data_IF_044297940790
#
_entry.id   IF_044297940790
#
_cell.length_a   1.000
_cell.length_b   1.000
_cell.length_c   1.000
_cell.angle_alpha   90.00
_cell.angle_beta   90.00
_cell.angle_gamma   90.00
#
_symmetry.space_group_name_H-M   'P 1'
#
loop_
_entity.id
_entity.type
_entity.pdbx_description
1 polymer ?
#
# COMPACT_ATOMS: atom_id res chain seq x y z
N UNK A 1 3.08 -30.31 78.35
CA UNK A 1 3.82 -30.55 76.52
C UNK A 1 2.03 -30.08 75.69
N UNK A 2 2.44 -28.77 75.04
CA UNK A 2 1.25 -28.14 74.42
C UNK A 2 1.47 -28.94 72.77
N UNK A 3 0.13 -29.72 72.45
CA UNK A 3 -0.41 -30.53 71.45
C UNK A 3 -0.50 -29.11 70.60
N UNK A 4 -0.06 -28.92 69.30
CA UNK A 4 -0.20 -28.06 68.50
C UNK A 4 -1.08 -28.94 67.37
N UNK A 5 -2.69 -28.57 67.53
CA UNK A 5 -3.41 -28.75 66.19
C UNK A 5 -3.44 -28.39 65.19
N UNK A 6 -2.60 -28.89 63.99
CA UNK A 6 -2.27 -27.95 62.73
C UNK A 6 -3.22 -28.63 61.50
N UNK A 7 -4.27 -27.40 61.72
CA UNK A 7 -5.43 -27.67 60.17
C UNK A 7 -5.50 -27.37 59.42
N UNK A 8 -5.06 -28.84 58.13
CA UNK A 8 -4.46 -28.42 57.50
C UNK A 8 -5.72 -27.59 56.62
N UNK A 9 -5.58 -26.59 56.34
CA UNK A 9 -6.58 -26.04 55.36
C UNK A 9 -6.24 -26.21 53.99
N UNK A 10 -7.39 -27.24 53.20
CA UNK A 10 -6.92 -27.89 52.21
C UNK A 10 -7.74 -27.38 51.31
N UNK A 11 -7.13 -25.56 50.18
CA UNK A 11 -7.75 -25.21 49.40
C UNK A 11 -8.03 -25.69 48.69
N UNK A 12 -9.05 -26.20 48.38
CA UNK A 12 -10.15 -26.26 47.11
C UNK A 12 -9.53 -26.20 45.53
N UNK A 13 -8.68 -26.37 44.87
CA UNK A 13 -8.28 -25.81 43.68
C UNK A 13 -9.33 -26.13 42.93
N UNK A 14 -10.16 -24.88 42.81
CA UNK A 14 -10.84 -25.27 41.55
C UNK A 14 -10.47 -24.89 40.36
N UNK A 15 -10.22 -26.59 39.83
CA UNK A 15 -9.67 -26.41 38.47
C UNK A 15 -10.45 -25.88 37.24
N UNK A 16 -10.29 -25.08 36.11
CA UNK A 16 -10.86 -24.42 35.27
C UNK A 16 -11.48 -25.97 34.24
N UNK A 17 -12.45 -26.28 33.73
CA UNK A 17 -13.10 -26.75 33.35
C UNK A 17 -12.67 -27.26 32.02
N UNK A 18 -12.22 -28.48 31.60
CA UNK A 18 -11.96 -28.86 30.44
C UNK A 18 -12.65 -28.27 28.99
N UNK A 19 -13.82 -28.53 29.15
CA UNK A 19 -14.91 -28.18 28.33
C UNK A 19 -14.94 -26.57 28.33
N UNK A 20 -14.82 -25.58 29.76
CA UNK A 20 -14.91 -24.21 29.64
C UNK A 20 -13.31 -23.59 28.84
N UNK A 21 -12.53 -24.55 28.81
CA UNK A 21 -11.18 -23.98 28.27
C UNK A 21 -11.27 -24.20 26.15
N UNK A 22 -11.78 -25.58 26.14
CA UNK A 22 -12.48 -25.59 24.96
C UNK A 22 -13.75 -24.40 24.25
N UNK A 23 -14.61 -23.99 24.58
CA UNK A 23 -15.40 -22.99 24.11
C UNK A 23 -14.57 -21.53 24.55
N UNK A 24 -14.16 -21.21 24.96
CA UNK A 24 -12.87 -20.03 24.72
C UNK A 24 -12.05 -20.00 23.94
N UNK A 25 -11.13 -21.72 23.77
CA UNK A 25 -10.86 -21.33 22.56
C UNK A 25 -11.69 -21.32 21.06
N UNK A 26 -12.66 -21.42 20.57
CA UNK A 26 -13.47 -21.71 19.69
C UNK A 26 -13.63 -20.23 19.72
N UNK A 27 -13.78 -19.27 20.75
CA UNK A 27 -14.44 -18.03 20.46
C UNK A 27 -13.34 -17.05 20.16
N UNK A 28 -11.68 -17.57 21.00
CA UNK A 28 -10.71 -16.51 20.59
C UNK A 28 -10.37 -17.24 18.86
N UNK A 29 -10.69 -18.31 18.62
CA UNK A 29 -10.42 -18.78 17.20
C UNK A 29 -11.33 -17.70 16.23
N UNK A 30 -12.44 -17.48 16.37
CA UNK A 30 -13.50 -17.33 15.72
C UNK A 30 -13.44 -14.97 15.74
N UNK A 31 -12.92 -14.69 17.01
CA UNK A 31 -12.19 -13.50 17.14
C UNK A 31 -11.01 -13.20 15.99
N UNK A 32 -10.23 -14.14 16.49
CA UNK A 32 -8.44 -13.45 16.15
C UNK A 32 -8.80 -13.61 14.35
N UNK A 33 -9.46 -14.99 13.69
CA UNK A 33 -9.75 -14.30 12.31
C UNK A 33 -10.24 -13.37 11.58
N UNK A 34 -11.39 -12.46 12.31
CA UNK A 34 -11.64 -11.36 12.15
C UNK A 34 -10.89 -10.37 11.81
N UNK A 35 -9.93 -10.39 13.14
CA UNK A 35 -9.26 -9.31 13.40
C UNK A 35 -7.87 -9.55 12.79
N UNK A 36 -7.65 -10.60 12.28
CA UNK A 36 -6.18 -10.72 11.53
C UNK A 36 -6.82 -9.75 9.81
N UNK A 37 -7.49 -10.51 9.22
CA UNK A 37 -8.46 -9.46 8.09
C UNK A 37 -8.74 -8.50 7.82
N UNK A 38 -9.33 -7.73 9.93
CA UNK A 38 -9.44 -6.53 9.30
C UNK A 38 -7.92 -5.45 9.71
N UNK A 39 -6.69 -6.10 10.19
CA UNK A 39 -5.23 -5.46 10.34
C UNK A 39 -5.03 -5.59 8.96
N UNK A 40 -4.98 -6.74 8.13
CA UNK A 40 -4.22 -6.69 6.86
C UNK A 40 -4.53 -5.53 6.52
N UNK A 41 -6.00 -5.09 6.27
CA UNK A 41 -6.79 -4.61 5.31
C UNK A 41 -6.32 -2.60 6.15
N UNK A 42 -6.19 -2.51 7.18
CA UNK A 42 -5.94 -0.94 7.83
C UNK A 42 -4.26 -0.98 7.46
N UNK A 43 -3.51 -1.91 7.63
CA UNK A 43 -2.09 -1.70 7.14
C UNK A 43 -1.77 -1.51 6.00
N UNK A 44 -2.50 -2.15 4.73
CA UNK A 44 -2.65 -1.68 3.44
C UNK A 44 -3.08 -0.07 3.51
N UNK A 45 -4.34 0.12 4.13
CA UNK A 45 -4.25 1.44 3.85
C UNK A 45 -3.40 2.56 4.07
N UNK A 46 -2.98 2.33 5.45
CA UNK A 46 -1.88 2.66 5.85
C UNK A 46 -0.62 2.92 4.93
N UNK A 47 -0.35 2.18 4.34
CA UNK A 47 1.16 2.22 2.81
C UNK A 47 0.24 2.51 2.21
N UNK A 48 -0.98 2.80 1.38
CA UNK A 48 -1.48 3.17 0.57
C UNK A 48 -1.47 5.10 0.55
N UNK A 49 -1.85 5.40 1.86
CA UNK A 49 -1.77 6.99 1.97
C UNK A 49 -0.43 7.25 2.25
N UNK A 50 0.43 6.43 2.68
CA UNK A 50 2.17 6.62 2.25
C UNK A 50 2.60 7.11 1.08
N UNK A 51 1.68 5.82 0.41
CA UNK A 51 2.07 6.14 -1.38
C UNK A 51 1.77 7.53 -2.07
N UNK A 52 0.27 7.78 -1.66
CA UNK A 52 -0.23 9.09 -1.95
C UNK A 52 0.79 10.61 -1.82
N UNK A 53 1.74 9.91 -0.43
CA UNK A 53 2.47 11.49 0.14
C UNK A 53 3.66 11.24 -0.67
N UNK A 54 3.90 9.57 -0.91
CA UNK A 54 4.84 9.67 -2.07
C UNK A 54 5.05 9.77 -3.53
N UNK A 55 3.97 9.91 -4.40
CA UNK A 55 3.68 10.66 -5.42
C UNK A 55 3.63 11.46 -5.37
N UNK A 56 3.09 12.69 -4.23
CA UNK A 56 2.87 14.18 -4.07
C UNK A 56 4.59 14.53 -4.08
N UNK A 57 5.51 13.99 -3.17
CA UNK A 57 6.79 14.18 -3.56
C UNK A 57 7.39 14.39 -4.67
N UNK A 58 6.97 13.09 -5.52
CA UNK A 58 7.46 13.30 -6.63
C UNK A 58 7.27 13.85 -7.75
N UNK A 59 5.87 14.11 -7.89
CA UNK A 59 5.12 15.43 -8.54
C UNK A 59 6.10 16.91 -8.24
N UNK A 60 6.24 17.00 -7.12
CA UNK A 60 7.24 18.56 -6.31
C UNK A 60 8.28 18.15 -6.86
N UNK A 61 9.38 16.80 -6.81
CA UNK A 61 10.50 16.72 -7.49
C UNK A 61 10.76 17.43 -9.17
N UNK A 62 9.25 16.61 -10.06
CA UNK A 62 9.30 16.74 -11.44
C UNK A 62 9.28 18.16 -11.46
N UNK A 63 8.08 19.20 -10.97
CA UNK A 63 7.97 20.19 -10.94
C UNK A 63 9.54 21.22 -10.52
N UNK A 64 10.38 20.64 -9.52
CA UNK A 64 11.85 21.12 -9.69
C UNK A 64 12.59 21.54 -10.64
N UNK A 65 13.29 19.97 -11.03
CA UNK A 65 13.15 19.98 -12.17
C UNK A 65 13.00 20.67 -13.46
N UNK A 66 11.37 20.83 -13.83
CA UNK A 66 11.08 21.26 -14.96
C UNK A 66 11.11 22.58 -14.87
N UNK A 67 10.82 23.20 -14.07
CA UNK A 67 11.12 24.79 -13.36
C UNK A 67 12.72 24.77 -14.28
N UNK A 68 13.78 24.02 -13.89
CA UNK A 68 14.82 24.54 -14.42
C UNK A 68 15.73 24.00 -15.66
N UNK A 69 15.08 23.18 -16.10
CA UNK A 69 14.93 22.55 -17.49
C UNK A 69 13.66 22.08 -18.14
N UNK A 70 12.63 22.42 -18.43
CA UNK A 70 11.46 21.80 -19.42
C UNK A 70 11.46 20.63 -20.07
N UNK A 71 12.54 20.19 -20.52
CA UNK A 71 12.58 19.11 -21.51
C UNK A 71 13.87 17.91 -20.40
N UNK A 72 13.58 18.48 -19.18
CA UNK A 72 14.16 16.95 -18.99
C UNK A 72 13.76 16.01 -18.53
N UNK A 73 14.52 14.95 -18.55
CA UNK A 73 14.16 13.69 -18.67
C UNK A 73 13.48 13.45 -17.02
N UNK A 74 12.46 13.01 -16.49
CA UNK A 74 12.21 12.02 -15.54
C UNK A 74 12.57 10.93 -15.23
N UNK A 75 13.62 10.12 -14.54
CA UNK A 75 14.47 9.71 -14.28
C UNK A 75 14.50 9.04 -12.81
N UNK A 76 14.32 7.69 -12.18
CA UNK A 76 14.85 7.86 -10.71
C UNK A 76 16.43 8.39 -10.13
N UNK A 77 17.18 8.48 -11.30
CA UNK A 77 18.53 9.24 -10.86
C UNK A 77 18.14 11.02 -10.48
N UNK A 78 17.01 11.33 -11.51
CA UNK A 78 16.96 12.96 -11.38
C UNK A 78 16.11 12.99 -10.37
N UNK A 79 15.00 12.08 -9.97
CA UNK A 79 14.30 12.37 -8.74
C UNK A 79 15.01 12.20 -7.51
N UNK A 80 15.91 11.06 -7.29
CA UNK A 80 16.89 11.12 -6.08
C UNK A 80 17.95 12.45 -5.71
N UNK A 81 18.31 12.72 -7.29
CA UNK A 81 19.22 14.07 -7.04
C UNK A 81 18.55 15.25 -6.97
N UNK A 82 17.18 15.46 -6.78
CA UNK A 82 16.20 16.36 -6.69
C UNK A 82 16.41 16.31 -4.62
N UNK A 83 16.82 15.60 -4.13
CA UNK A 83 16.30 15.50 -2.75
C UNK A 83 14.86 16.01 -1.94
N UNK A 84 14.09 15.71 -2.74
CA UNK A 84 12.32 16.00 -2.27
C UNK A 84 11.69 14.51 -2.26
N UNK A 85 12.47 13.50 -2.36
CA UNK A 85 11.79 12.34 -2.07
C UNK A 85 12.55 11.66 -0.48
N UNK A 86 11.37 11.09 0.35
CA UNK A 86 11.86 10.74 1.42
C UNK A 86 12.71 9.74 1.23
N UNK A 87 14.38 9.10 2.30
CA UNK A 87 15.36 8.44 2.07
C UNK A 87 14.84 6.93 2.26
N UNK A 88 13.94 6.66 3.12
CA UNK A 88 13.27 5.57 3.42
C UNK A 88 12.82 4.89 2.18
N UNK A 89 12.57 5.42 0.98
CA UNK A 89 12.47 5.19 -0.33
C UNK A 89 13.32 5.03 -1.58
N UNK A 90 14.46 5.30 -1.00
CA UNK A 90 15.66 5.02 -1.63
C UNK A 90 16.73 4.07 -1.74
N UNK A 91 17.09 3.39 -2.39
CA UNK A 91 17.59 2.52 -2.37
C UNK A 91 19.05 2.32 -3.27
N UNK A 92 20.16 2.98 -3.49
CA UNK A 92 21.21 3.06 -4.52
C UNK A 92 20.23 4.19 -5.65
N UNK A 93 20.16 3.58 -6.23
CA UNK A 93 19.65 4.28 -7.65
C UNK A 93 18.40 4.07 -7.75
N UNK A 94 17.52 3.34 -6.75
CA UNK A 94 16.42 2.68 -7.22
C UNK A 94 15.56 3.28 -6.03
N UNK A 95 14.12 3.19 -6.64
CA UNK A 95 12.88 3.99 -5.50
C UNK A 95 12.36 2.78 -5.12
N UNK A 96 11.54 3.01 -4.14
CA UNK A 96 10.72 1.62 -3.46
C UNK A 96 9.61 2.15 -3.43
N UNK A 97 8.60 1.27 -3.15
CA UNK A 97 7.08 1.95 -2.73
C UNK A 97 7.30 1.57 -1.28
N UNK A 98 5.88 1.80 -0.58
CA UNK A 98 5.35 1.20 0.64
C UNK A 98 5.09 0.18 0.80
N UNK A 99 5.11 -0.60 -0.59
CA UNK A 99 4.34 -1.80 -0.96
C UNK A 99 5.94 -2.89 -0.62
N UNK A 100 7.37 -2.19 -0.91
CA UNK A 100 8.13 -3.15 -0.43
C UNK A 100 8.79 -3.61 -2.44
N UNK A 101 7.96 -2.84 -3.38
CA UNK A 101 8.19 -3.17 -4.21
C UNK A 101 8.58 -1.88 -5.12
N UNK A 102 9.41 -2.31 -6.31
CA UNK A 102 10.25 -1.59 -7.32
C UNK A 102 9.35 -0.04 -8.25
N UNK A 103 10.07 0.82 -8.15
CA UNK A 103 9.08 1.99 -8.45
C UNK A 103 9.94 2.33 -9.57
N UNK A 104 9.37 2.27 -10.81
CA UNK A 104 9.78 3.08 -11.82
C UNK A 104 9.56 3.65 -12.83
N UNK A 105 10.50 4.82 -12.97
CA UNK A 105 9.68 6.21 -13.62
C UNK A 105 10.07 6.73 -15.51
N UNK A 106 9.48 6.62 -16.01
CA UNK A 106 9.18 6.69 -17.75
C UNK A 106 8.96 8.07 -18.18
N UNK A 107 9.98 8.99 -18.84
CA UNK A 107 9.91 10.45 -19.72
C UNK A 107 8.57 9.88 -20.93
N UNK A 108 7.87 10.05 -21.46
CA UNK A 108 7.11 9.89 -22.24
C UNK A 108 7.96 10.61 -23.68
N UNK A 109 8.16 9.34 -25.01
CA UNK A 109 9.02 10.43 -26.01
C UNK A 109 8.89 12.01 -26.01
N UNK A 110 7.62 11.91 -26.05
CA UNK A 110 7.00 13.43 -26.38
C UNK A 110 7.62 14.53 -25.49
N UNK A 111 8.49 13.90 -24.28
CA UNK A 111 9.15 14.78 -23.26
C UNK A 111 8.09 15.73 -22.06
N UNK A 112 6.34 15.70 -22.83
CA UNK A 112 5.92 16.06 -21.84
C UNK A 112 4.86 15.55 -20.92
N UNK A 113 5.16 14.36 -21.17
CA UNK A 113 4.45 12.63 -19.84
C UNK A 113 5.41 12.32 -19.10
N UNK A 114 5.28 12.19 -18.00
CA UNK A 114 6.03 11.14 -17.21
C UNK A 114 5.13 10.21 -16.41
N UNK A 115 5.47 8.75 -16.68
CA UNK A 115 4.61 7.44 -16.09
C UNK A 115 5.35 7.49 -14.77
N UNK A 116 4.72 7.04 -13.41
CA UNK A 116 5.01 6.31 -12.89
C UNK A 116 4.59 4.85 -12.20
N UNK A 117 5.67 3.74 -12.40
CA UNK A 117 4.83 2.52 -12.63
C UNK A 117 5.45 1.64 -11.06
N UNK A 118 4.35 0.88 -11.06
CA UNK A 118 4.22 0.02 -9.74
C UNK A 118 4.64 -1.25 -10.33
N UNK A 119 5.69 -2.21 -9.90
CA UNK A 119 6.04 -3.22 -10.74
C UNK A 119 5.30 -4.00 -10.00
N UNK A 120 4.14 -4.34 -8.96
CA UNK A 120 3.17 -5.41 -8.45
C UNK A 120 2.28 -4.52 -7.57
N UNK A 121 1.64 -4.23 -8.11
CA UNK A 121 0.01 -3.72 -7.48
C UNK A 121 -0.49 -5.05 -7.19
N UNK A 122 -1.02 -4.99 -5.91
CA UNK A 122 -2.26 -5.89 -5.37
C UNK A 122 -3.41 -4.78 -6.06
N UNK A 123 -4.43 -6.02 -5.74
CA UNK A 123 -6.28 -5.53 -6.31
C UNK A 123 -6.42 -4.33 -5.28
N UNK A 124 -6.14 -4.57 -4.12
CA UNK A 124 -6.94 -3.62 -2.60
C UNK A 124 -5.68 -1.67 -3.74
N UNK A 125 -4.71 -2.02 -4.06
CA UNK A 125 -3.83 -1.07 -4.35
C UNK A 125 -4.22 -0.32 -5.24
N UNK A 126 -4.65 -1.45 -6.55
CA UNK A 126 -5.56 -0.58 -7.62
C UNK A 126 -6.44 -0.01 -6.95
N UNK A 127 -7.80 -0.83 -6.88
CA UNK A 127 -8.80 0.13 -6.03
C UNK A 127 -8.33 1.23 -5.08
N UNK A 128 -7.50 1.24 -4.81
CA UNK A 128 -7.34 2.81 -3.45
C UNK A 128 -6.17 3.58 -4.11
N UNK A 129 -5.70 3.27 -4.92
CA UNK A 129 -4.32 4.32 -5.58
C UNK A 129 -5.38 4.71 -6.54
N UNK A 130 -6.27 4.21 -7.13
CA UNK A 130 -7.13 4.70 -7.97
C UNK A 130 -8.09 5.50 -7.33
N UNK A 131 -8.06 6.17 -6.74
CA UNK A 131 -8.48 7.47 -6.24
C UNK A 131 -8.62 8.07 -6.76
N UNK A 132 -9.98 9.47 -6.84
CA UNK A 132 -10.15 10.60 -6.98
C UNK A 132 -9.25 11.50 -7.10
N UNK A 133 -8.38 11.47 -5.91
CA UNK A 133 -7.33 12.39 -5.76
C UNK A 133 -5.95 12.18 -6.72
N UNK A 134 -5.94 10.77 -7.01
CA UNK A 134 -4.28 10.90 -7.82
C UNK A 134 -4.94 11.03 -9.24
N UNK A 135 -6.05 10.83 -9.83
CA UNK A 135 -6.84 10.57 -11.03
C UNK A 135 -7.16 11.94 -11.63
N UNK A 136 -7.21 13.21 -10.52
CA UNK A 136 -7.47 14.41 -10.56
C UNK A 136 -6.04 14.90 -11.62
N UNK A 137 -5.33 14.55 -11.46
CA UNK A 137 -3.45 15.33 -11.78
C UNK A 137 -3.02 14.21 -12.95
N UNK A 138 -3.90 13.38 -13.09
CA UNK A 138 -3.27 11.82 -13.75
C UNK A 138 -3.74 12.58 -15.60
N UNK A 139 -3.06 12.25 -16.32
CA UNK A 139 -3.46 12.05 -18.09
C UNK A 139 -3.96 10.91 -18.49
N UNK A 140 -3.12 9.61 -17.99
CA UNK A 140 -3.95 8.27 -18.05
C UNK A 140 -3.37 7.43 -17.13
N UNK A 141 -3.94 6.28 -16.76
CA UNK A 141 -3.52 5.19 -15.75
C UNK A 141 -3.95 3.94 -16.91
N UNK A 142 -2.52 3.09 -16.07
CA UNK A 142 -2.84 1.51 -16.83
C UNK A 142 -2.82 0.77 -15.72
N UNK A 143 -3.81 -0.01 -16.36
CA UNK A 143 -4.20 -1.60 -15.26
C UNK A 143 -3.78 -2.37 -16.08
N UNK A 144 -2.99 -3.70 -15.73
CA UNK A 144 -2.91 -4.84 -16.78
C UNK A 144 -2.61 -4.69 -18.27
N UNK A 145 -1.96 -3.37 -18.43
CA UNK A 145 -1.60 -3.43 -19.46
C UNK A 145 -2.78 -2.51 -20.59
N UNK A 146 -3.90 -2.30 -19.58
CA UNK A 146 -4.94 -1.68 -20.23
C UNK A 146 -5.02 0.05 -19.88
N UNK A 147 -4.74 0.81 -21.35
CA UNK A 147 -5.06 2.19 -20.53
C UNK A 147 -6.05 2.84 -20.45
N UNK A 148 -6.38 3.62 -19.52
CA UNK A 148 -7.77 4.33 -19.28
C UNK A 148 -7.27 5.92 -19.31
N UNK A 149 -7.95 6.72 -20.24
CA UNK A 149 -7.65 7.94 -20.85
C UNK A 149 -8.86 8.61 -21.18
N UNK A 150 -8.58 10.32 -20.52
CA UNK A 150 -10.11 10.90 -20.77
C UNK A 150 -11.15 10.35 -20.20
N UNK A 151 -12.66 10.72 -20.95
CA UNK A 151 -13.55 9.67 -20.54
C UNK A 151 -13.51 8.42 -19.73
N UNK A 152 -12.87 7.69 -19.65
CA UNK A 152 -12.76 6.77 -19.92
C UNK A 152 -11.99 6.09 -18.24
N UNK A 153 -11.20 7.47 -18.05
CA UNK A 153 -10.64 7.92 -16.75
C UNK A 153 -11.70 8.00 -15.40
N UNK A 154 -12.82 7.06 -15.03
CA UNK A 154 -13.66 7.49 -14.01
C UNK A 154 -13.51 6.48 -13.10
N UNK A 155 -13.97 6.41 -12.13
CA UNK A 155 -14.01 5.84 -10.97
C UNK A 155 -14.22 4.43 -10.42
N UNK A 156 -15.99 4.61 -11.87
CA UNK A 156 -16.42 3.39 -12.16
C UNK A 156 -15.64 2.24 -13.19
N UNK A 157 -14.95 2.83 -14.04
CA UNK A 157 -14.32 2.05 -14.79
C UNK A 157 -12.63 1.97 -14.48
N UNK A 158 -12.72 2.34 -13.57
CA UNK A 158 -11.60 2.43 -13.02
C UNK A 158 -11.71 0.67 -11.91
N UNK A 159 -12.38 0.94 -11.54
CA UNK A 159 -13.27 -0.17 -10.26
C UNK A 159 -12.89 -1.35 -11.02
N UNK A 160 -13.89 -1.50 -12.00
CA UNK A 160 -14.30 -2.36 -13.22
C UNK A 160 -13.38 -3.31 -13.66
N UNK A 161 -12.18 -2.45 -13.80
CA UNK A 161 -10.45 -2.87 -14.45
C UNK A 161 -9.80 -3.39 -12.86
N UNK A 162 -9.90 -2.97 -11.88
CA UNK A 162 -9.07 -3.49 -10.67
C UNK A 162 -10.36 -4.74 -10.24
N UNK A 163 -11.41 -4.91 -10.65
CA UNK A 163 -12.25 -6.26 -10.20
C UNK A 163 -11.89 -7.21 -10.96
N UNK A 164 -11.52 -6.87 -12.02
CA UNK A 164 -11.27 -8.35 -13.15
C UNK A 164 -10.12 -8.63 -12.45
N UNK A 165 -9.12 -8.37 -11.96
CA UNK A 165 -7.74 -8.39 -11.62
C UNK A 165 -7.81 -10.02 -10.51
N UNK A 166 -7.54 -10.87 -10.95
CA UNK A 166 -7.21 -12.13 -10.36
C UNK A 166 -6.25 -11.45 -8.78
N UNK A 167 -7.00 -11.90 -7.65
CA UNK A 167 -6.59 -11.42 -6.52
C UNK A 167 -4.68 -12.49 -5.94
N UNK A 168 -3.87 -12.97 -6.54
CA UNK A 168 -2.87 -13.21 -6.41
C UNK A 168 -2.05 -13.26 -7.80
N UNK A 169 -2.31 -12.37 -8.47
CA UNK A 169 -1.40 -11.87 -9.56
C UNK A 169 -0.70 -10.53 -9.75
N UNK A 170 0.05 -10.27 -9.42
CA UNK A 170 1.22 -9.22 -10.03
C UNK A 170 1.17 -8.12 -11.01
N UNK A 171 0.20 -7.24 -10.29
CA UNK A 171 -0.52 -6.76 -11.82
C UNK A 171 1.01 -4.85 -12.25
N UNK A 172 1.19 -4.64 -13.42
CA UNK A 172 1.63 -3.70 -13.57
C UNK A 172 0.33 -2.46 -13.12
N UNK A 173 1.03 -1.36 -12.36
CA UNK A 173 -0.56 -0.13 -12.08
C UNK A 173 0.69 1.12 -12.58
N UNK A 174 0.66 1.74 -13.64
CA UNK A 174 0.65 2.44 -14.09
C UNK A 174 0.09 4.18 -14.29
N UNK A 175 0.93 5.62 -13.42
CA UNK A 175 0.12 6.62 -14.00
C UNK A 175 0.68 7.58 -14.48
N UNK A 176 0.25 8.16 -15.39
CA UNK A 176 1.06 9.13 -16.17
C UNK A 176 0.29 10.36 -16.33
N UNK A 177 1.37 11.53 -15.62
CA UNK A 177 0.74 12.48 -15.59
C UNK A 177 1.64 13.53 -16.39
N UNK A 178 1.28 14.91 -16.74
CA UNK A 178 1.93 16.04 -17.34
C UNK A 178 3.07 16.64 -16.44
N UNK A 179 4.20 16.95 -16.88
CA UNK A 179 5.22 18.37 -16.09
C UNK A 179 4.92 19.17 -15.92
#
# INVERSE_FOLDING_TARGET
>A
MKKINKTNQTSMQKGFSLIELMVVLVIIGVLTAIVISQFAKASQRGKISETVSLIGSIQSAVNDITQANSHAIINEASLIGSNRLPSKYIEGTKLYTPFGTELTTLTSPSGKDYTIQFASASKLACENLSNAALMADAVSISIGGTALVGNTMNQTAVKQHCDELASNSDYELSFTFRK
#
